data_IF_667289812190
#
_entry.id   IF_667289812190
#
_cell.length_a   1.000
_cell.length_b   1.000
_cell.length_c   1.000
_cell.angle_alpha   90.00
_cell.angle_beta   90.00
_cell.angle_gamma   90.00
#
_symmetry.space_group_name_H-M   'P 1'
#
loop_
_entity.id
_entity.type
_entity.pdbx_description
1 polymer ?
#
# COMPACT_ATOMS: atom_id res chain seq x y z
N UNK A 1 -12.52 -53.67 -8.20
CA UNK A 1 -11.76 -52.52 -8.54
C UNK A 1 -12.45 -51.39 -7.66
N UNK A 2 -11.72 -50.72 -7.07
CA UNK A 2 -12.23 -49.30 -5.94
C UNK A 2 -11.42 -48.98 -5.46
N UNK A 3 -10.52 -47.98 -5.84
CA UNK A 3 -9.56 -46.83 -5.59
C UNK A 3 -9.07 -45.92 -6.00
N UNK A 4 -9.72 -45.18 -6.45
CA UNK A 4 -9.13 -43.76 -6.34
C UNK A 4 -10.50 -42.46 -6.44
N UNK A 5 -10.32 -41.90 -5.17
CA UNK A 5 -11.36 -41.08 -4.75
C UNK A 5 -10.55 -40.18 -3.48
N UNK A 6 -9.36 -40.17 -3.29
CA UNK A 6 -8.81 -39.49 -2.19
C UNK A 6 -7.95 -38.39 -1.75
N UNK A 7 -7.51 -38.29 -3.14
CA UNK A 7 -6.72 -37.18 -3.26
C UNK A 7 -7.20 -35.82 -3.94
N UNK A 8 -7.91 -35.82 -3.93
CA UNK A 8 -8.64 -34.38 -4.76
C UNK A 8 -8.86 -33.54 -3.75
N UNK A 9 -9.71 -33.53 -2.57
CA UNK A 9 -10.27 -32.84 -1.87
C UNK A 9 -8.98 -32.68 -0.68
N UNK A 10 -8.26 -33.00 -0.57
CA UNK A 10 -6.82 -32.39 0.34
C UNK A 10 -6.14 -31.27 -0.09
N UNK A 11 -5.67 -31.70 -1.51
CA UNK A 11 -5.34 -30.56 -1.86
C UNK A 11 -5.99 -29.02 -1.70
N UNK A 12 -7.37 -29.64 -2.20
CA UNK A 12 -8.51 -28.03 -2.67
C UNK A 12 -8.59 -27.20 -1.15
N UNK A 13 -8.48 -28.33 0.04
CA UNK A 13 -8.38 -27.81 1.68
C UNK A 13 -7.26 -27.13 2.14
N UNK A 14 -6.15 -27.78 1.52
CA UNK A 14 -4.78 -26.77 1.80
C UNK A 14 -4.99 -25.21 1.27
N UNK A 15 -4.94 -25.59 -0.26
CA UNK A 15 -5.39 -24.38 -0.90
C UNK A 15 -6.47 -23.18 -0.23
N UNK A 16 -7.18 -23.59 -0.35
CA UNK A 16 -8.01 -23.03 0.73
C UNK A 16 -8.09 -22.12 2.25
N UNK A 17 -7.15 -22.77 2.97
CA UNK A 17 -6.46 -22.30 3.93
C UNK A 17 -5.23 -21.53 3.76
N UNK A 18 -4.58 -21.86 3.07
CA UNK A 18 -3.63 -21.48 2.31
C UNK A 18 -4.20 -19.93 2.00
N UNK A 19 -4.83 -19.86 1.40
CA UNK A 19 -5.65 -18.37 0.79
C UNK A 19 -6.38 -17.87 2.08
N UNK A 20 -7.17 -18.43 2.66
CA UNK A 20 -7.50 -17.43 4.35
C UNK A 20 -6.86 -17.24 4.65
N UNK A 21 -5.60 -17.96 5.45
CA UNK A 21 -4.15 -17.17 5.93
C UNK A 21 -3.95 -16.01 5.35
N UNK A 22 -3.47 -16.01 4.04
CA UNK A 22 -2.90 -15.40 3.34
C UNK A 22 -3.86 -13.55 3.25
N UNK A 23 -5.11 -13.50 3.43
CA UNK A 23 -6.16 -12.93 3.49
C UNK A 23 -6.19 -12.11 4.76
N UNK A 24 -5.84 -12.83 5.43
CA UNK A 24 -5.32 -12.14 6.90
C UNK A 24 -3.68 -11.35 7.00
N UNK A 25 -2.95 -11.83 6.54
CA UNK A 25 -1.52 -12.24 6.66
C UNK A 25 -0.73 -11.19 5.62
N UNK A 26 -1.20 -10.37 4.63
CA UNK A 26 -0.98 -9.40 3.59
C UNK A 26 -0.30 -7.78 4.50
N UNK A 27 -0.75 -7.28 5.43
CA UNK A 27 -0.07 -6.44 6.17
C UNK A 27 1.78 -6.83 6.65
N UNK A 28 1.92 -7.96 7.27
CA UNK A 28 2.86 -8.35 7.46
C UNK A 28 3.89 -8.92 6.42
N UNK A 29 3.00 -9.38 5.46
CA UNK A 29 4.21 -9.34 4.18
C UNK A 29 4.65 -8.13 3.29
N UNK A 30 3.79 -7.41 3.79
CA UNK A 30 4.58 -5.91 2.69
C UNK A 30 5.41 -5.82 3.81
N UNK A 31 5.25 -5.75 5.15
CA UNK A 31 6.37 -5.46 6.15
C UNK A 31 7.93 -5.75 5.74
N UNK A 32 7.35 -7.52 6.01
CA UNK A 32 8.72 -8.02 4.99
C UNK A 32 9.56 -7.26 4.08
N UNK A 33 9.00 -7.13 3.42
CA UNK A 33 9.13 -6.23 1.85
C UNK A 33 9.88 -4.97 2.15
N UNK A 34 9.41 -4.23 2.91
CA UNK A 34 9.62 -2.78 3.74
C UNK A 34 11.04 -3.29 4.06
N UNK A 35 11.04 -4.04 5.12
CA UNK A 35 12.56 -4.37 5.65
C UNK A 35 13.42 -5.15 4.67
N UNK A 36 13.29 -5.91 3.42
CA UNK A 36 14.35 -6.47 2.39
C UNK A 36 14.21 -4.95 1.30
N UNK A 37 13.75 -4.29 1.74
CA UNK A 37 14.11 -2.87 0.77
C UNK A 37 15.11 -1.53 1.60
N UNK A 38 14.91 -2.14 2.90
CA UNK A 38 16.03 -1.42 3.95
C UNK A 38 14.68 -0.06 4.34
N UNK A 39 13.71 0.08 4.52
CA UNK A 39 12.87 1.19 4.38
C UNK A 39 13.02 1.63 5.84
N UNK A 40 13.60 2.84 6.07
CA UNK A 40 13.27 3.62 7.50
C UNK A 40 12.49 4.19 7.92
N UNK A 41 11.94 5.26 6.95
CA UNK A 41 10.84 6.16 6.85
C UNK A 41 9.79 5.70 6.75
N UNK A 42 8.53 5.53 7.43
CA UNK A 42 7.28 5.21 7.23
C UNK A 42 6.72 6.68 7.81
N UNK A 43 6.26 7.51 7.03
CA UNK A 43 4.82 8.51 6.96
C UNK A 43 3.43 8.15 6.36
N UNK A 44 2.83 8.45 7.79
CA UNK A 44 1.33 8.36 7.48
C UNK A 44 0.41 9.07 7.99
N UNK A 45 -0.85 9.54 7.13
CA UNK A 45 -2.24 9.69 8.11
C UNK A 45 -2.92 8.54 8.11
N UNK A 46 -3.06 8.28 10.07
CA UNK A 46 -3.97 7.22 10.35
C UNK A 46 -5.19 7.04 9.92
N UNK A 47 -4.73 5.58 9.30
CA UNK A 47 -6.01 4.99 8.42
C UNK A 47 -6.54 3.63 8.99
N UNK A 48 -7.33 3.16 8.90
CA UNK A 48 -8.02 1.60 8.92
C UNK A 48 -7.27 0.58 8.20
N UNK A 49 -7.43 0.77 6.75
CA UNK A 49 -6.98 -0.07 6.43
C UNK A 49 -5.30 -0.52 6.44
N UNK A 50 -4.47 0.64 6.90
CA UNK A 50 -2.96 0.31 7.13
C UNK A 50 -2.99 0.53 8.89
N UNK A 51 -3.75 0.06 9.27
CA UNK A 51 -3.79 0.39 10.89
C UNK A 51 -2.72 -0.93 11.59
N UNK A 52 -2.67 -2.28 10.80
CA UNK A 52 -1.91 -3.37 11.20
C UNK A 52 -0.50 -3.41 10.92
N UNK A 53 -0.52 -3.05 9.77
CA UNK A 53 0.86 -2.49 9.01
C UNK A 53 1.55 -1.19 9.61
N UNK A 54 1.04 -0.33 10.25
CA UNK A 54 1.57 0.66 11.08
C UNK A 54 1.94 0.19 12.45
N UNK A 55 1.07 -0.72 13.11
CA UNK A 55 1.34 -1.40 13.74
C UNK A 55 2.83 -1.91 13.86
N UNK A 56 2.59 -2.95 13.11
CA UNK A 56 3.86 -3.58 12.71
C UNK A 56 5.28 -2.10 12.55
N UNK A 57 5.16 -1.31 11.67
CA UNK A 57 6.15 -0.77 11.80
C UNK A 57 6.76 0.40 13.38
N UNK A 58 5.83 0.64 14.21
CA UNK A 58 6.45 1.34 15.51
C UNK A 58 7.16 0.27 16.03
N UNK A 59 6.15 -1.39 16.01
CA UNK A 59 6.82 -2.18 16.82
C UNK A 59 8.23 -2.69 16.60
N UNK A 60 9.15 -1.98 15.18
CA UNK A 60 10.55 -2.44 14.29
C UNK A 60 11.03 -1.58 14.69
N UNK A 61 12.42 -1.65 15.85
CA UNK A 61 13.36 -0.54 16.15
C UNK A 61 13.86 0.16 15.12
N UNK A 62 14.57 -0.58 13.91
CA UNK A 62 14.62 -0.10 12.63
C UNK A 62 13.82 0.94 11.76
N UNK A 63 12.68 0.86 12.25
CA UNK A 63 11.81 1.98 11.77
C UNK A 63 11.45 2.94 12.16
N UNK A 64 11.44 4.31 11.57
CA UNK A 64 10.74 5.58 12.31
C UNK A 64 9.16 6.03 11.46
N UNK A 65 8.45 5.52 12.51
CA UNK A 65 7.09 6.01 11.63
C UNK A 65 7.01 7.17 12.11
N UNK A 66 6.25 8.18 11.24
CA UNK A 66 5.55 9.23 12.22
C UNK A 66 4.35 9.32 11.22
N UNK A 67 3.60 10.03 11.88
CA UNK A 67 2.17 10.69 11.73
C UNK A 67 2.02 11.78 11.21
N UNK A 68 1.35 12.35 9.82
CA UNK A 68 1.05 13.13 9.52
C UNK A 68 -0.28 14.24 9.97
N UNK A 69 0.17 15.55 9.99
CA UNK A 69 -1.46 16.14 9.62
C UNK A 69 -2.02 16.03 8.15
N UNK A 70 -1.22 16.32 7.63
CA UNK A 70 -1.57 16.11 5.99
C UNK A 70 -0.54 15.41 4.56
N UNK A 71 -1.44 14.45 3.90
CA UNK A 71 -0.47 13.46 3.36
C UNK A 71 1.05 13.96 2.61
N UNK A 72 0.68 15.26 1.75
CA UNK A 72 1.67 15.71 1.02
C UNK A 72 3.22 16.51 1.93
N UNK A 73 3.05 16.68 3.68
CA UNK A 73 3.88 15.92 4.63
C UNK A 73 4.94 15.00 4.56
N UNK A 74 4.68 14.18 3.79
CA UNK A 74 4.99 12.85 3.95
C UNK A 74 6.31 13.08 3.07
N UNK A 75 5.51 13.41 1.39
CA UNK A 75 6.46 13.64 0.48
C UNK A 75 7.74 14.39 0.49
N UNK A 76 7.77 15.44 1.76
CA UNK A 76 8.81 16.59 1.88
C UNK A 76 9.67 15.67 2.81
N UNK A 77 9.22 14.98 4.02
CA UNK A 77 9.95 14.19 4.79
C UNK A 77 11.14 13.05 4.32
N UNK A 78 10.44 12.28 3.12
CA UNK A 78 10.56 11.14 2.21
C UNK A 78 11.99 11.49 1.30
N UNK A 79 11.35 12.81 0.86
CA UNK A 79 12.60 13.69 0.04
C UNK A 79 14.15 13.83 1.10
N UNK A 80 13.66 14.53 1.82
CA UNK A 80 15.15 14.89 3.17
C UNK A 80 15.61 13.69 4.09
N UNK A 81 14.85 12.48 4.03
CA UNK A 81 15.55 10.94 4.23
C UNK A 81 16.05 10.65 2.95
N UNK A 82 15.86 10.22 1.92
CA UNK A 82 16.62 10.55 1.28
C UNK A 82 17.32 10.80 0.71
N UNK A 83 17.58 12.48 0.76
CA UNK A 83 18.90 13.15 0.91
C UNK A 83 20.32 12.95 2.06
N UNK A 84 19.54 12.34 3.17
CA UNK A 84 20.12 11.97 4.26
C UNK A 84 20.87 10.55 3.75
N UNK A 85 20.18 9.83 2.50
CA UNK A 85 20.87 8.62 2.56
C UNK A 85 19.63 7.18 2.95
N UNK A 86 18.56 7.83 3.75
CA UNK A 86 17.55 6.13 4.11
C UNK A 86 16.44 6.34 3.31
N UNK A 87 15.72 5.33 3.15
CA UNK A 87 14.54 5.30 2.21
C UNK A 87 13.60 5.00 3.26
N UNK A 88 11.95 5.50 2.09
CA UNK A 88 11.24 5.69 3.08
C UNK A 88 9.73 5.25 2.11
N UNK A 89 8.59 5.73 2.90
CA UNK A 89 7.09 4.75 1.95
C UNK A 89 5.89 5.65 3.03
N UNK A 90 4.93 6.34 1.62
CA UNK A 90 4.19 6.95 2.48
C UNK A 90 2.97 5.66 2.53
N UNK A 91 2.34 5.98 3.50
CA UNK A 91 0.92 4.87 3.62
C UNK A 91 0.17 6.08 3.29
N UNK A 92 -1.05 6.18 2.79
CA UNK A 92 -2.46 6.66 2.43
C UNK A 92 -3.59 5.95 2.02
N UNK A 93 -4.41 6.63 2.24
CA UNK A 93 -6.18 6.68 1.74
C UNK A 93 -6.27 7.31 0.18
N UNK A 94 -6.83 6.69 -0.22
CA UNK A 94 -7.44 7.14 -2.08
C UNK A 94 -7.63 8.88 -1.59
N UNK A 95 -8.51 9.42 -1.05
CA UNK A 95 -8.35 10.22 -0.29
C UNK A 95 -7.24 11.43 -0.36
N UNK A 96 -5.91 11.13 0.34
CA UNK A 96 -4.79 11.54 0.42
C UNK A 96 -3.84 11.72 -0.69
N UNK A 97 -4.40 10.80 -2.12
CA UNK A 97 -3.68 11.30 -2.91
C UNK A 97 -4.36 12.77 -3.94
N UNK A 98 -5.79 13.24 -3.49
CA UNK A 98 -5.82 14.59 -4.12
C UNK A 98 -5.45 15.62 -3.19
N UNK A 99 -4.90 15.70 -1.90
CA UNK A 99 -3.56 16.27 -1.34
C UNK A 99 -2.35 16.44 -1.27
N UNK A 100 -1.76 15.22 -2.08
CA UNK A 100 -0.35 14.99 -2.70
C UNK A 100 -0.19 15.61 -4.31
N UNK A 101 -1.16 15.90 -4.95
CA UNK A 101 -1.64 16.36 -6.11
C UNK A 101 0.13 17.03 -7.09
N UNK A 102 -0.02 17.99 -6.28
CA UNK A 102 1.21 18.97 -6.02
C UNK A 102 2.05 18.78 -6.31
N UNK A 103 2.57 18.28 -4.72
CA UNK A 103 3.66 17.65 -4.13
C UNK A 103 4.49 16.69 -4.59
N UNK A 104 3.33 16.04 -5.50
CA UNK A 104 4.10 14.89 -6.50
C UNK A 104 5.23 15.05 -7.44
N UNK A 105 4.98 16.45 -8.13
CA UNK A 105 5.88 17.14 -8.59
C UNK A 105 7.28 17.55 -8.43
N UNK A 106 7.31 17.58 -7.00
CA UNK A 106 8.40 17.79 -6.27
C UNK A 106 9.45 16.30 -6.46
N UNK A 107 8.96 14.77 -6.04
CA UNK A 107 9.35 13.97 -6.35
C UNK A 107 10.03 13.46 -8.10
N UNK A 108 9.01 14.27 -9.14
CA UNK A 108 9.33 14.03 -10.28
C UNK A 108 10.07 14.91 -10.95
N UNK A 109 10.52 16.24 -10.36
CA UNK A 109 11.42 17.13 -10.92
C UNK A 109 12.81 16.78 -10.34
N UNK A 110 13.18 16.90 -8.79
CA UNK A 110 13.93 16.44 -8.36
C UNK A 110 14.99 14.85 -8.24
N UNK A 111 13.95 14.20 -8.68
CA UNK A 111 14.23 12.98 -9.53
C UNK A 111 14.38 12.06 -8.45
N UNK A 112 13.96 12.20 -6.68
CA UNK A 112 13.89 11.30 -5.77
C UNK A 112 12.77 10.24 -5.66
N UNK A 113 13.48 8.85 -5.33
CA UNK A 113 12.00 8.05 -5.61
C UNK A 113 11.26 7.98 -4.38
N UNK A 114 9.88 7.72 -4.50
CA UNK A 114 8.85 7.97 -4.02
C UNK A 114 7.85 6.56 -3.61
N UNK A 115 7.99 5.84 -3.02
CA UNK A 115 7.27 4.69 -2.83
C UNK A 115 6.06 5.16 -1.84
N UNK A 116 4.67 4.70 -2.52
CA UNK A 116 3.27 4.69 -1.97
C UNK A 116 2.48 3.30 -1.72
N UNK A 117 1.96 3.53 -0.38
CA UNK A 117 1.02 2.64 -0.51
C UNK A 117 -0.32 3.34 -0.21
N UNK A 118 -1.66 2.95 -1.03
CA UNK A 118 -2.62 3.43 -0.79
C UNK A 118 -3.67 2.63 -0.39
N UNK A 119 -4.43 2.66 0.40
CA UNK A 119 -5.81 2.23 0.67
C UNK A 119 -6.62 2.49 -0.01
N UNK A 120 -7.55 1.76 -0.89
CA UNK A 120 -8.89 2.44 -2.22
C UNK A 120 -10.04 2.67 -1.10
N UNK A 121 -10.99 3.44 -1.30
CA UNK A 121 -12.09 3.84 -0.73
C UNK A 121 -12.75 4.71 -1.90
N UNK A 122 -14.36 4.37 -1.86
CA UNK A 122 -15.05 4.89 -2.61
C UNK A 122 -14.93 3.96 -3.85
N UNK A 123 -14.39 2.59 -4.09
CA UNK A 123 -14.83 1.90 -4.83
C UNK A 123 -15.57 1.04 -4.98
N UNK A 124 -16.09 0.43 -4.09
CA UNK A 124 -16.64 -1.07 -3.96
C UNK A 124 -17.55 -1.05 -2.46
N UNK A 125 -18.54 -0.37 -2.50
CA UNK A 125 -19.76 -0.62 -1.15
C UNK A 125 -19.28 0.47 0.08
N UNK A 126 -19.14 1.25 -0.95
CA UNK A 126 -18.62 2.49 0.06
C UNK A 126 -19.67 3.55 0.52
N UNK A 127 -19.91 3.00 1.90
CA UNK A 127 -21.27 3.95 2.80
C UNK A 127 -20.53 5.25 3.15
N UNK A 128 -19.69 5.80 2.71
CA UNK A 128 -19.34 7.42 2.43
C UNK A 128 -18.97 8.10 1.32
N UNK A 129 -20.51 8.89 0.90
CA UNK A 129 -20.44 9.28 -0.19
C UNK A 129 -19.37 9.91 -0.77
N UNK A 130 -18.42 10.97 0.15
CA UNK A 130 -17.43 12.07 0.09
C UNK A 130 -16.30 11.15 -0.39
N UNK A 131 -16.08 9.78 -0.11
CA UNK A 131 -14.67 9.18 -0.76
C UNK A 131 -14.77 8.26 -2.24
N UNK A 132 -15.99 8.50 -2.74
CA UNK A 132 -16.36 8.14 -3.56
C UNK A 132 -15.81 8.96 -5.26
N UNK A 133 -15.73 10.17 -5.29
CA UNK A 133 -14.79 10.70 -5.79
C UNK A 133 -13.70 10.84 -6.14
N UNK A 134 -12.88 10.97 -5.30
CA UNK A 134 -11.51 10.81 -5.10
C UNK A 134 -10.86 9.21 -5.37
N UNK A 135 -11.66 8.03 -4.71
CA UNK A 135 -11.81 6.53 -4.83
C UNK A 135 -11.50 6.33 -6.90
N UNK A 136 -12.60 7.12 -7.35
CA UNK A 136 -12.61 6.96 -8.72
C UNK A 136 -11.70 7.39 -9.74
N UNK A 137 -11.12 8.23 -9.14
CA UNK A 137 -9.47 8.94 -9.79
C UNK A 137 -8.59 8.79 -8.84
N UNK A 138 -8.13 8.36 -8.66
CA UNK A 138 -6.98 8.46 -7.54
C UNK A 138 -5.70 7.74 -8.49
N UNK A 139 -6.29 6.44 -8.94
CA UNK A 139 -5.30 5.70 -9.70
C UNK A 139 -4.85 6.53 -11.42
N UNK A 140 -5.35 7.02 -11.74
CA UNK A 140 -5.32 8.17 -13.12
C UNK A 140 -4.69 8.90 -12.84
N UNK A 141 -4.85 9.87 -11.71
CA UNK A 141 -4.72 10.80 -11.08
C UNK A 141 -2.89 11.14 -10.37
N UNK A 142 -2.11 9.49 -10.04
CA UNK A 142 -1.25 9.18 -10.01
C UNK A 142 -0.54 9.14 -11.18
N UNK A 143 -1.08 8.35 -12.07
CA UNK A 143 -0.23 8.20 -13.43
C UNK A 143 -0.31 9.44 -14.17
N UNK A 144 -1.27 10.53 -14.19
CA UNK A 144 -1.17 11.81 -14.52
C UNK A 144 0.27 12.67 -14.17
N UNK A 145 0.32 12.07 -12.77
CA UNK A 145 1.03 12.74 -12.06
C UNK A 145 3.10 12.30 -11.91
N UNK A 146 2.53 10.94 -13.05
CA UNK A 146 4.09 10.12 -13.27
C UNK A 146 4.38 9.18 -12.60
N UNK A 147 3.58 8.90 -11.54
CA UNK A 147 3.68 7.53 -11.09
C UNK A 147 3.34 6.31 -11.52
N UNK A 148 4.27 5.30 -11.46
CA UNK A 148 4.04 3.78 -11.86
C UNK A 148 2.85 3.03 -11.05
N UNK A 149 1.66 2.61 -11.67
CA UNK A 149 0.91 2.25 -10.65
C UNK A 149 0.68 0.47 -10.75
N UNK A 150 0.61 0.67 -9.53
CA UNK A 150 0.04 -1.11 -9.60
C UNK A 150 -1.10 -1.23 -8.89
N UNK A 151 -2.59 -1.46 -8.96
CA UNK A 151 -3.39 -2.45 -8.98
C UNK A 151 -3.45 -3.87 -8.13
N UNK A 152 -4.25 -3.84 -6.93
CA UNK A 152 -4.03 -5.17 -6.58
C UNK A 152 -5.53 -5.24 -6.36
N UNK A 153 -5.64 -6.18 -6.38
CA UNK A 153 -7.51 -6.80 -5.77
C UNK A 153 -7.66 -8.14 -4.99
N UNK A 154 -6.16 -8.76 -4.93
CA UNK A 154 -6.33 -10.13 -4.05
C UNK A 154 -5.18 -9.75 -3.48
N UNK A 155 -5.60 -10.40 -1.60
CA UNK A 155 -4.47 -10.09 -0.71
C UNK A 155 -2.95 -11.04 -0.96
N UNK A 156 -2.83 -11.89 -2.24
CA UNK A 156 -1.49 -12.78 -1.86
C UNK A 156 -0.73 -11.95 -3.34
N UNK A 157 -1.17 -10.87 -4.04
CA UNK A 157 -1.01 -9.96 -4.83
C UNK A 157 -0.19 -8.88 -3.86
N UNK A 158 -0.45 -8.67 -2.83
CA UNK A 158 0.06 -7.03 -2.12
C UNK A 158 1.45 -6.86 -2.24
N UNK A 159 1.78 -8.35 -1.60
CA UNK A 159 3.34 -8.13 -1.34
C UNK A 159 4.29 -7.83 -2.68
N UNK A 160 4.04 -8.80 -3.27
CA UNK A 160 4.99 -9.20 -4.78
C UNK A 160 4.72 -7.41 -5.46
N UNK A 161 3.47 -6.91 -5.63
CA UNK A 161 3.26 -5.64 -5.87
C UNK A 161 4.20 -4.63 -5.39
N UNK A 162 3.84 -4.55 -3.75
CA UNK A 162 5.48 -3.69 -3.39
C UNK A 162 6.40 -4.20 -3.86
N UNK A 163 7.13 -5.29 -3.56
CA UNK A 163 8.48 -5.51 -4.45
C UNK A 163 8.78 -4.93 -5.39
N UNK A 164 7.90 -5.26 -6.61
CA UNK A 164 7.72 -4.73 -7.36
C UNK A 164 8.02 -3.20 -7.61
N UNK A 165 6.79 -2.43 -6.72
CA UNK A 165 7.01 -0.69 -6.82
C UNK A 165 8.73 -0.17 -6.43
N UNK A 166 8.61 -0.79 -4.93
CA UNK A 166 9.89 -0.83 -4.17
C UNK A 166 11.32 -0.42 -4.99
N UNK A 167 11.21 -1.55 -5.95
CA UNK A 167 12.38 -1.75 -7.17
C UNK A 167 12.64 -0.68 -7.76
N UNK A 168 11.49 -0.57 -8.35
CA UNK A 168 11.31 0.65 -9.54
C UNK A 168 11.62 1.99 -8.90
N UNK A 169 11.48 2.58 -7.72
CA UNK A 169 11.15 3.86 -6.82
C UNK A 169 12.53 3.73 -6.58
N UNK A 170 12.70 2.86 -5.83
CA UNK A 170 14.20 2.77 -5.02
C UNK A 170 15.98 2.38 -6.25
N UNK A 171 15.84 1.63 -7.24
CA UNK A 171 16.70 1.72 -7.98
C UNK A 171 17.10 3.13 -9.38
N UNK A 172 15.58 3.10 -9.56
CA UNK A 172 14.99 3.64 -10.79
C UNK A 172 15.03 5.47 -10.45
N UNK A 173 15.02 6.00 -9.54
CA UNK A 173 14.83 7.24 -8.75
C UNK A 173 13.20 7.52 -9.31
N UNK A 174 12.41 6.76 -9.04
CA UNK A 174 10.73 6.85 -9.54
C UNK A 174 9.84 7.19 -8.54
N UNK A 175 8.92 7.60 -9.09
CA UNK A 175 7.50 7.61 -8.19
C UNK A 175 6.85 6.25 -8.35
N UNK A 176 6.25 5.42 -7.49
CA UNK A 176 5.56 4.19 -7.66
C UNK A 176 4.84 4.15 -6.50
N UNK A 177 2.92 3.56 -6.92
CA UNK A 177 2.36 3.90 -5.67
C UNK A 177 1.18 1.99 -5.96
N UNK A 178 1.47 1.82 -5.17
CA UNK A 178 0.66 0.31 -4.95
C UNK A 178 -0.93 0.75 -4.42
N UNK A 179 -1.73 0.51 -5.13
CA UNK A 179 -3.16 0.58 -4.60
C UNK A 179 -4.20 -0.41 -4.34
N UNK A 180 -4.18 -0.78 -2.80
CA UNK A 180 -5.01 -2.00 -2.49
C UNK A 180 -5.87 -1.42 -2.83
N UNK A 181 -7.14 -2.35 -3.62
CA UNK A 181 -8.76 -2.45 -3.56
C UNK A 181 -9.29 -2.90 -2.18
N UNK A 182 -10.15 -1.88 -2.36
CA UNK A 182 -11.48 -1.98 -1.17
C UNK A 182 -12.44 -2.99 -1.14
N UNK A 183 -11.85 -3.55 -2.81
CA UNK A 183 -12.47 -5.22 -2.52
C UNK A 183 -12.00 -6.47 -1.96
N UNK A 184 -10.84 -5.89 -1.36
CA UNK A 184 -9.50 -6.67 -0.86
C UNK A 184 -9.67 -6.14 0.36
N UNK A 185 -9.98 -5.06 0.75
CA UNK A 185 -9.82 -4.37 2.40
C UNK A 185 -11.04 -4.38 2.96
N UNK A 186 -12.42 -5.13 2.31
CA UNK A 186 -13.36 -4.99 2.50
C UNK A 186 -14.32 -3.68 2.93
N UNK A 187 -15.69 -3.44 2.59
CA UNK A 187 -16.45 -2.30 2.81
C UNK A 187 -16.07 -1.72 4.48
N UNK A 188 -16.40 -0.81 4.88
CA UNK A 188 -16.78 -0.32 5.90
C UNK A 188 -17.74 -0.09 6.45
N UNK A 189 -18.54 -0.93 7.40
CA UNK A 189 -20.17 -0.60 7.78
C UNK A 189 -19.58 0.49 9.18
N UNK A 190 -20.26 1.53 8.63
CA UNK A 190 -20.61 2.05 9.90
C UNK A 190 -21.76 1.40 11.18
N UNK A 191 -21.36 1.17 11.93
CA UNK A 191 -22.73 0.56 13.21
C UNK A 191 -23.63 1.99 13.49
N UNK A 192 -24.48 2.51 13.39
CA UNK A 192 -25.15 3.25 13.63
C UNK A 192 -25.05 3.03 15.52
#
# INVERSE_FOLDING_TARGET
>A
MATQSRGHGRANEYESATAMADVQNWPSLIFEKLRAFDVRHVTYVPDSGHARLIELCHAANEMKPTVLTTEEEGIGILAGAWLGGERGVLLMQSSGVGNCVNTLSLARVCAFPLLMIVTMRGEWGEANPWQVPMGQIAADTLRLAGAIVYEVTEPSSAAPAVEAAARIAFNGGLIAAVLLSQRMLGAKLFKD
#
